data_IF_482399333221
#
_entry.id   IF_482399333221
#
_cell.length_a   1.000
_cell.length_b   1.000
_cell.length_c   1.000
_cell.angle_alpha   90.00
_cell.angle_beta   90.00
_cell.angle_gamma   90.00
#
_symmetry.space_group_name_H-M   'P 1'
#
loop_
_entity.id
_entity.type
_entity.pdbx_description
1 polymer ?
#
# COMPACT_ATOMS: atom_id res chain seq x y z
N UNK A 1 2.71 2.46 -30.09
CA UNK A 1 4.19 2.49 -29.91
C UNK A 1 4.28 1.46 -30.36
N UNK A 2 5.61 1.05 -30.82
CA UNK A 2 6.19 0.43 -31.80
C UNK A 2 6.63 -1.06 -30.87
N UNK A 3 5.54 -2.47 -31.76
CA UNK A 3 5.46 -3.30 -31.37
C UNK A 3 7.13 -3.76 -30.53
N UNK A 4 7.20 -4.25 -29.24
CA UNK A 4 8.72 -5.08 -28.45
C UNK A 4 9.00 -6.13 -29.38
N UNK A 5 10.11 -5.70 -29.86
CA UNK A 5 11.22 -6.93 -30.26
C UNK A 5 11.09 -8.38 -29.58
N UNK A 6 10.96 -8.10 -27.80
CA UNK A 6 11.42 -9.11 -27.24
C UNK A 6 10.85 -9.31 -26.10
N UNK A 7 10.20 -10.10 -24.78
CA UNK A 7 9.76 -9.75 -23.58
C UNK A 7 10.77 -9.70 -22.83
N UNK A 8 10.67 -8.97 -21.61
CA UNK A 8 11.65 -8.71 -20.43
C UNK A 8 11.87 -9.73 -19.47
N UNK A 9 13.01 -10.54 -19.40
CA UNK A 9 13.55 -11.37 -19.00
C UNK A 9 13.79 -11.40 -17.43
N UNK A 10 13.45 -11.40 -16.23
CA UNK A 10 13.91 -11.22 -14.57
C UNK A 10 14.58 -12.74 -14.13
N UNK A 11 15.37 -13.09 -13.90
CA UNK A 11 16.10 -13.88 -13.13
C UNK A 11 15.08 -14.74 -12.00
N UNK A 12 14.95 -15.76 -11.91
CA UNK A 12 13.86 -16.20 -10.87
C UNK A 12 14.36 -16.35 -9.50
N UNK A 13 16.01 -16.14 -9.04
CA UNK A 13 16.58 -16.29 -8.03
C UNK A 13 16.03 -14.65 -7.44
N UNK A 14 15.99 -13.35 -7.98
CA UNK A 14 15.30 -12.47 -7.08
C UNK A 14 14.12 -12.90 -6.78
N UNK A 15 13.04 -14.04 -6.52
CA UNK A 15 12.53 -14.25 -6.08
C UNK A 15 12.37 -15.43 -4.83
N UNK A 16 13.54 -15.96 -5.09
CA UNK A 16 13.51 -17.15 -4.22
C UNK A 16 15.33 -17.41 -3.73
N UNK A 17 16.19 -16.68 -3.99
CA UNK A 17 17.63 -16.46 -3.39
C UNK A 17 17.44 -15.65 -2.23
N UNK A 18 17.92 -16.56 -1.16
CA UNK A 18 18.20 -15.85 0.23
C UNK A 18 19.35 -14.89 0.65
N UNK A 19 20.50 -14.81 -0.40
CA UNK A 19 21.43 -14.02 -0.58
C UNK A 19 20.66 -12.23 -1.16
N UNK A 20 19.84 -12.71 -2.53
CA UNK A 20 18.89 -11.91 -3.02
C UNK A 20 18.79 -11.09 -1.33
N UNK A 21 17.70 -11.69 -1.21
CA UNK A 21 16.51 -11.34 0.10
C UNK A 21 17.40 -10.74 1.27
N UNK A 22 19.23 -10.82 1.30
CA UNK A 22 19.48 -10.66 2.05
C UNK A 22 20.78 -8.86 1.73
N UNK A 23 20.43 -9.17 0.36
CA UNK A 23 21.13 -7.52 0.24
C UNK A 23 19.96 -6.84 0.14
N UNK A 24 18.31 -7.29 -0.13
CA UNK A 24 17.43 -6.40 0.24
C UNK A 24 17.40 -5.68 1.61
N UNK A 25 17.54 -6.64 2.21
CA UNK A 25 17.71 -6.29 4.03
C UNK A 25 18.53 -5.58 4.41
N UNK A 26 19.79 -5.30 3.49
CA UNK A 26 20.74 -4.64 3.84
C UNK A 26 20.80 -3.55 3.30
N UNK A 27 20.55 -3.39 2.07
CA UNK A 27 20.44 -2.33 0.79
C UNK A 27 19.29 -1.52 0.51
N UNK A 28 18.25 -1.94 0.82
CA UNK A 28 17.06 -1.60 0.28
C UNK A 28 16.56 -0.63 1.56
N UNK A 29 15.64 -1.92 2.48
CA UNK A 29 14.62 -1.11 3.37
C UNK A 29 15.44 -0.46 4.45
N UNK A 30 15.87 -0.37 4.79
CA UNK A 30 17.21 0.91 5.78
C UNK A 30 17.34 2.09 5.46
N UNK A 31 17.14 2.28 3.81
CA UNK A 31 17.65 3.47 2.66
C UNK A 31 16.40 3.99 2.14
N UNK A 32 15.49 3.43 2.21
CA UNK A 32 14.00 3.54 0.88
C UNK A 32 12.99 4.27 2.18
N UNK A 33 11.96 5.17 1.66
CA UNK A 33 10.94 5.56 2.63
C UNK A 33 10.01 4.23 2.38
N UNK A 34 9.35 3.98 3.45
CA UNK A 34 8.56 2.92 3.65
C UNK A 34 6.75 3.37 4.42
N UNK A 35 5.82 2.80 3.62
CA UNK A 35 4.73 2.98 3.87
C UNK A 35 4.46 2.30 5.50
N UNK A 36 4.05 2.93 6.68
CA UNK A 36 4.02 2.38 8.36
C UNK A 36 3.01 2.28 8.73
N UNK A 37 2.05 3.08 8.65
CA UNK A 37 0.88 3.61 8.79
C UNK A 37 0.19 4.57 8.66
N UNK A 38 -0.68 5.11 9.53
CA UNK A 38 -1.28 5.88 9.13
C UNK A 38 -1.72 7.01 9.75
N UNK A 39 -1.80 8.31 9.81
CA UNK A 39 -2.33 9.76 11.23
C UNK A 39 -3.73 8.95 11.40
N UNK A 40 -4.15 8.39 11.32
CA UNK A 40 -5.59 7.80 12.01
C UNK A 40 -4.94 7.00 13.26
N UNK A 41 -4.14 6.57 13.07
CA UNK A 41 -3.31 5.39 13.95
C UNK A 41 -2.96 5.88 15.24
N UNK A 42 -2.15 7.31 14.65
CA UNK A 42 -1.28 8.33 15.62
C UNK A 42 -2.29 9.50 15.57
N UNK A 43 -3.54 9.64 16.08
CA UNK A 43 -4.39 10.69 16.14
C UNK A 43 -4.32 11.16 17.37
N UNK A 44 -3.67 11.40 18.40
CA UNK A 44 -3.81 12.09 19.73
C UNK A 44 -2.21 11.88 20.12
N UNK A 45 -2.18 12.71 21.14
CA UNK A 45 -0.93 12.66 21.94
C UNK A 45 -0.81 11.26 22.91
N UNK A 46 0.58 10.98 22.69
CA UNK A 46 0.86 9.36 23.28
C UNK A 46 0.48 8.36 22.34
N UNK A 47 -0.71 8.32 21.36
CA UNK A 47 -0.25 7.31 20.59
C UNK A 47 0.81 7.09 19.89
N UNK A 48 0.60 5.70 19.75
CA UNK A 48 2.15 5.20 19.51
C UNK A 48 1.93 3.34 18.52
N UNK A 49 3.14 3.60 17.71
CA UNK A 49 2.37 2.40 16.65
C UNK A 49 4.00 1.89 15.92
N UNK A 50 4.02 0.33 15.96
CA UNK A 50 5.36 -0.46 15.67
C UNK A 50 5.09 -0.45 14.38
N UNK A 51 6.11 -0.48 13.71
CA UNK A 51 6.18 -0.42 12.11
C UNK A 51 7.56 -1.67 12.47
N UNK A 52 7.02 -2.95 11.82
CA UNK A 52 8.30 -4.02 11.65
C UNK A 52 8.21 -4.36 9.89
N UNK A 53 9.60 -4.54 9.23
CA UNK A 53 9.99 -4.73 8.20
C UNK A 53 11.42 -5.91 8.12
N UNK A 54 10.63 -6.93 7.80
CA UNK A 54 12.04 -8.21 7.99
C UNK A 54 12.34 -7.85 9.55
N UNK A 55 14.00 -7.59 9.88
CA UNK A 55 14.67 -7.17 11.08
C UNK A 55 14.51 -5.95 11.54
N UNK A 56 14.39 -4.88 10.67
CA UNK A 56 13.80 -3.94 11.21
C UNK A 56 12.35 -3.16 11.98
N UNK A 57 12.48 -2.87 13.39
CA UNK A 57 11.51 -2.29 14.33
C UNK A 57 11.51 -0.89 14.11
N UNK A 58 10.62 0.31 14.36
CA UNK A 58 10.19 1.55 14.04
C UNK A 58 9.15 1.58 15.28
N UNK A 59 9.34 2.47 16.14
CA UNK A 59 8.51 2.94 17.26
C UNK A 59 7.63 4.25 16.27
N UNK A 60 6.93 4.55 16.07
CA UNK A 60 6.68 5.90 15.86
C UNK A 60 5.14 6.43 16.81
N UNK A 61 5.35 7.32 16.92
CA UNK A 61 5.08 8.14 18.48
C UNK A 61 4.36 9.10 17.52
N UNK A 62 2.61 10.28 18.13
CA UNK A 62 2.92 11.48 18.92
C UNK A 62 3.33 12.08 19.55
N UNK A 63 3.88 12.79 19.42
CA UNK A 63 4.31 13.72 21.16
C UNK A 63 3.64 14.78 21.75
N UNK A 64 3.66 15.03 22.29
CA UNK A 64 2.60 15.94 23.64
C UNK A 64 2.46 17.22 22.93
N UNK A 65 3.41 17.53 22.27
CA UNK A 65 3.05 18.62 21.41
C UNK A 65 2.54 18.58 20.05
N UNK A 66 1.82 17.28 19.56
CA UNK A 66 1.02 16.91 18.32
C UNK A 66 2.05 16.74 17.38
N UNK A 67 3.48 16.81 17.15
CA UNK A 67 4.26 16.27 16.39
C UNK A 67 4.55 14.90 15.81
N UNK A 68 4.90 14.05 15.02
CA UNK A 68 4.99 12.98 14.93
C UNK A 68 6.89 12.51 14.76
N UNK A 69 7.23 11.91 16.00
CA UNK A 69 8.48 11.14 16.32
C UNK A 69 8.48 9.51 15.62
N UNK A 70 9.49 8.92 15.25
CA UNK A 70 9.89 7.95 14.73
C UNK A 70 11.36 7.29 15.20
N UNK A 71 11.04 6.57 16.28
CA UNK A 71 12.94 5.95 16.57
C UNK A 71 12.83 4.20 16.45
N UNK A 72 14.33 4.03 15.98
CA UNK A 72 14.72 2.87 15.98
C UNK A 72 14.01 1.96 17.90
N UNK A 73 13.36 1.12 17.70
CA UNK A 73 12.63 0.60 18.55
C UNK A 73 13.13 -0.32 19.66
N UNK A 74 14.48 0.22 19.95
CA UNK A 74 15.66 -0.46 20.91
C UNK A 74 16.27 0.32 21.85
N UNK A 75 16.16 -0.63 23.37
CA UNK A 75 16.18 -0.41 24.35
C UNK A 75 18.19 -0.15 24.07
N UNK A 76 18.80 1.55 24.11
CA UNK A 76 19.79 1.86 24.34
C UNK A 76 21.04 1.10 26.11
N UNK A 77 20.00 0.17 26.44
CA UNK A 77 20.96 -0.16 27.44
C UNK A 77 21.52 -1.60 27.39
N UNK A 78 20.44 -2.72 26.47
CA UNK A 78 20.77 -4.10 26.19
C UNK A 78 19.78 -4.30 25.34
N UNK A 79 19.12 -3.57 24.13
CA UNK A 79 18.51 -3.97 22.94
C UNK A 79 17.43 -4.69 23.12
N UNK A 80 16.40 -4.43 24.11
CA UNK A 80 15.34 -5.14 24.58
C UNK A 80 14.40 -3.98 23.57
N UNK A 81 13.19 -4.73 22.89
CA UNK A 81 12.39 -3.91 22.26
C UNK A 81 11.21 -3.17 23.39
N UNK A 82 11.22 -1.41 22.90
CA UNK A 82 10.39 -0.09 23.72
C UNK A 82 8.90 -0.63 23.52
N UNK A 83 8.11 -1.08 22.73
CA UNK A 83 7.19 -1.02 22.69
C UNK A 83 6.60 -1.96 21.27
N UNK A 84 5.76 -2.71 21.83
CA UNK A 84 4.99 -3.67 20.87
C UNK A 84 3.50 -3.54 20.25
N UNK A 85 3.26 -3.72 18.99
CA UNK A 85 1.93 -3.17 18.18
C UNK A 85 1.47 -1.90 18.71
N UNK A 86 0.50 -1.39 18.39
CA UNK A 86 0.03 -0.01 18.55
C UNK A 86 -0.65 -0.01 20.01
N UNK A 87 -0.98 1.80 20.23
CA UNK A 87 -1.40 2.20 22.05
C UNK A 87 -1.45 3.33 21.97
N UNK A 88 -2.35 3.87 22.67
CA UNK A 88 -2.56 4.76 23.03
C UNK A 88 -2.12 5.68 24.66
N UNK A 89 -2.30 6.86 24.68
CA UNK A 89 -2.06 7.96 26.01
C UNK A 89 -0.82 7.30 26.39
N UNK A 90 0.11 6.89 25.82
CA UNK A 90 1.91 7.19 26.30
C UNK A 90 2.18 8.19 26.70
N UNK A 91 2.69 8.24 28.06
CA UNK A 91 3.57 9.09 28.56
C UNK A 91 4.42 9.91 28.27
N UNK A 92 5.36 7.94 28.67
CA UNK A 92 6.86 7.88 28.28
C UNK A 92 7.26 6.52 27.69
N UNK A 93 8.20 6.71 27.13
CA UNK A 93 8.47 4.96 26.48
C UNK A 93 10.15 4.29 27.63
N UNK A 94 9.13 3.64 27.99
CA UNK A 94 9.82 2.76 29.63
C UNK A 94 9.97 1.47 28.99
N UNK A 95 11.22 1.19 28.36
CA UNK A 95 11.67 -0.66 28.66
C UNK A 95 11.02 -1.43 29.81
N UNK A 96 10.22 -2.28 29.06
CA UNK A 96 9.98 -3.45 30.41
C UNK A 96 10.98 -4.32 30.58
N UNK A 97 12.43 -4.60 30.60
CA UNK A 97 13.17 -5.11 31.21
C UNK A 97 13.84 -4.50 32.44
N UNK A 98 14.57 -3.31 32.02
CA UNK A 98 15.21 -2.68 33.47
C UNK A 98 14.54 -1.45 33.32
N UNK A 99 13.40 -0.74 32.74
CA UNK A 99 12.44 0.46 33.07
C UNK A 99 13.71 1.52 32.83
N UNK A 100 14.89 1.53 32.04
CA UNK A 100 14.98 3.11 31.73
C UNK A 100 13.89 4.07 30.75
N UNK A 101 14.10 4.81 30.92
CA UNK A 101 13.07 5.51 30.82
C UNK A 101 13.31 6.82 29.32
N UNK A 102 12.75 7.00 28.12
CA UNK A 102 12.54 8.05 27.53
C UNK A 102 11.97 9.02 27.39
N UNK A 103 11.42 9.98 27.13
CA UNK A 103 10.13 10.52 27.15
C UNK A 103 9.71 10.84 25.42
N UNK A 104 8.81 11.77 25.17
CA UNK A 104 8.38 11.03 23.78
C UNK A 104 8.76 11.76 22.44
N UNK A 105 9.71 12.57 23.19
CA UNK A 105 11.26 13.28 22.00
C UNK A 105 12.23 12.37 22.07
N UNK A 106 12.29 11.57 22.31
CA UNK A 106 13.56 10.19 22.88
C UNK A 106 14.26 10.64 23.82
N UNK A 107 14.30 11.52 24.87
CA UNK A 107 15.45 11.96 25.49
C UNK A 107 15.47 10.99 26.77
N UNK A 108 16.54 10.95 27.04
CA UNK A 108 17.16 10.16 28.40
C UNK A 108 16.04 10.86 29.25
N UNK A 109 15.70 10.30 30.19
CA UNK A 109 14.64 10.51 31.51
C UNK A 109 15.16 10.15 32.80
N UNK A 110 14.84 8.78 32.79
CA UNK A 110 14.87 7.94 33.77
C UNK A 110 16.13 6.47 33.76
N UNK A 111 17.16 6.54 34.46
CA UNK A 111 17.57 5.28 34.84
C UNK A 111 17.69 4.65 35.74
N UNK A 112 16.93 3.47 36.46
CA UNK A 112 17.24 3.26 37.69
C UNK A 112 18.16 2.64 38.63
N UNK A 113 18.78 2.97 39.71
CA UNK A 113 20.38 2.80 40.09
C UNK A 113 21.10 3.56 39.55
N UNK A 114 20.86 4.73 38.74
CA UNK A 114 21.52 6.25 38.36
C UNK A 114 22.86 6.03 38.92
N UNK A 115 23.36 5.88 39.85
CA UNK A 115 24.26 6.35 41.16
C UNK A 115 25.39 5.01 40.60
N UNK A 116 25.15 4.08 40.17
CA UNK A 116 26.16 2.61 39.47
C UNK A 116 26.58 2.76 38.22
N UNK A 117 25.80 3.39 37.41
CA UNK A 117 26.17 3.93 35.65
C UNK A 117 27.37 5.30 35.98
N UNK A 118 26.97 6.17 36.76
CA UNK A 118 28.44 7.19 37.01
C UNK A 118 27.82 8.31 36.19
N UNK A 119 28.76 8.86 35.27
CA UNK A 119 28.06 10.18 34.59
C UNK A 119 27.45 9.15 33.07
N UNK A 120 26.54 9.88 32.68
CA UNK A 120 25.79 8.87 31.02
C UNK A 120 25.52 10.51 30.12
N UNK A 121 26.05 10.93 29.38
CA UNK A 121 26.02 11.85 28.57
C UNK A 121 24.14 11.52 27.98
N UNK A 122 23.28 12.14 28.36
CA UNK A 122 21.81 12.24 28.00
C UNK A 122 21.79 12.08 26.44
N UNK A 123 22.92 12.74 25.62
CA UNK A 123 22.84 12.86 24.38
C UNK A 123 23.02 11.61 23.41
N UNK A 124 23.89 10.83 24.23
CA UNK A 124 24.61 9.27 23.73
C UNK A 124 23.29 8.14 23.53
N UNK A 125 22.61 8.53 25.21
CA UNK A 125 21.80 7.47 25.45
C UNK A 125 20.49 7.89 25.15
N UNK A 126 20.04 9.28 23.90
CA UNK A 126 18.54 9.75 23.43
C UNK A 126 18.08 8.39 22.56
N UNK A 127 16.77 8.02 22.33
CA UNK A 127 16.90 7.02 21.69
C UNK A 127 16.98 7.64 19.61
N UNK A 128 17.32 6.38 19.07
CA UNK A 128 17.89 6.29 17.62
C UNK A 128 17.01 6.81 16.49
N UNK A 129 16.77 7.96 16.35
CA UNK A 129 16.12 9.06 15.45
C UNK A 129 15.80 7.69 13.83
N UNK A 130 14.59 7.80 13.25
CA UNK A 130 14.11 7.66 12.33
C UNK A 130 13.42 8.92 11.33
N UNK A 131 13.29 9.21 10.25
CA UNK A 131 12.67 10.11 9.36
C UNK A 131 11.57 9.82 9.15
N UNK A 132 9.95 10.67 9.99
CA UNK A 132 8.89 10.10 9.43
C UNK A 132 8.44 11.65 9.30
N UNK A 133 7.19 11.38 8.11
CA UNK A 133 6.89 12.04 7.49
C UNK A 133 5.62 11.71 7.05
N UNK A 134 4.40 12.73 6.30
CA UNK A 134 3.66 11.68 5.65
C UNK A 134 3.03 12.54 4.12
N UNK A 135 1.87 11.78 3.29
CA UNK A 135 1.55 11.65 2.44
C UNK A 135 0.01 11.75 2.27
N UNK A 136 -0.95 12.37 2.50
CA UNK A 136 -2.46 12.45 3.04
C UNK A 136 -2.57 12.30 4.42
N UNK A 137 -2.89 10.84 4.66
CA UNK A 137 -3.30 10.49 5.28
C UNK A 137 -2.58 9.18 5.77
N UNK A 138 -1.41 9.09 5.19
CA UNK A 138 -0.61 7.89 5.07
C UNK A 138 0.66 8.49 5.36
N UNK A 139 1.29 7.61 6.93
CA UNK A 139 2.74 7.89 7.54
C UNK A 139 3.94 6.76 7.24
N UNK A 140 4.77 7.78 6.22
CA UNK A 140 5.69 7.08 5.57
C UNK A 140 7.05 6.82 6.73
N UNK A 141 8.27 6.22 6.94
CA UNK A 141 9.95 6.14 7.55
C UNK A 141 10.80 5.53 6.53
N UNK A 142 12.12 6.65 7.56
CA UNK A 142 13.37 5.93 6.64
C UNK A 142 14.17 6.18 7.25
N UNK A 143 15.25 5.05 7.83
CA UNK A 143 16.01 4.94 8.51
C UNK A 143 17.52 5.99 8.28
N UNK A 144 17.87 6.48 7.10
CA UNK A 144 18.70 7.04 6.62
C UNK A 144 17.82 8.12 6.52
N UNK A 145 19.02 8.66 7.83
CA UNK A 145 18.60 10.24 8.07
C UNK A 145 19.40 11.13 6.95
N UNK A 146 19.68 10.80 5.99
CA UNK A 146 20.24 11.55 4.72
C UNK A 146 19.43 11.52 3.43
N UNK A 147 18.00 10.69 3.88
CA UNK A 147 17.14 10.63 2.90
C UNK A 147 16.86 11.83 2.08
N UNK A 148 16.16 11.68 0.96
CA UNK A 148 15.43 13.11 0.39
C UNK A 148 14.28 13.03 0.68
N UNK A 149 13.88 14.52 1.04
CA UNK A 149 11.94 14.40 1.77
C UNK A 149 11.37 13.59 1.13
N UNK A 150 10.16 12.87 1.74
CA UNK A 150 8.85 12.25 1.61
C UNK A 150 8.56 12.48 0.05
N UNK A 151 8.18 13.50 0.04
CA UNK A 151 7.20 14.53 -0.74
C UNK A 151 8.24 14.65 -2.22
N UNK A 152 9.59 14.72 -2.50
CA UNK A 152 10.44 14.87 -3.52
C UNK A 152 10.67 13.17 -4.16
N UNK A 153 10.52 11.94 -2.91
CA UNK A 153 10.83 11.25 -3.26
C UNK A 153 9.47 10.28 -3.96
N UNK A 154 8.28 10.66 -3.45
CA UNK A 154 6.86 9.95 -4.05
C UNK A 154 6.48 11.23 -5.27
N UNK A 155 7.47 11.71 -5.76
CA UNK A 155 7.11 12.68 -7.04
C UNK A 155 7.04 11.85 -8.44
N UNK A 156 6.26 12.06 -9.38
CA UNK A 156 5.03 12.89 -9.54
C UNK A 156 4.37 12.51 -8.87
N UNK A 157 3.79 11.78 -7.82
CA UNK A 157 2.48 11.16 -7.86
C UNK A 157 1.51 12.31 -6.70
N UNK A 158 2.60 12.69 -6.07
CA UNK A 158 2.44 13.96 -4.75
C UNK A 158 1.31 15.26 -5.95
N UNK A 159 1.47 14.98 -6.99
CA UNK A 159 1.39 16.32 -8.05
C UNK A 159 -0.28 15.76 -8.64
N UNK A 160 -0.01 14.24 -9.37
CA UNK A 160 -0.68 13.95 -9.71
C UNK A 160 -2.34 13.76 -9.07
N UNK A 161 -1.99 13.50 -7.92
CA UNK A 161 -2.74 13.08 -6.39
C UNK A 161 -3.35 14.27 -5.91
N UNK A 162 -2.92 15.37 -6.23
CA UNK A 162 -3.63 17.11 -5.18
C UNK A 162 -5.22 17.08 -6.07
N UNK A 163 -5.98 16.84 -7.01
CA UNK A 163 -7.06 16.68 -7.16
C UNK A 163 -7.87 15.65 -6.18
N UNK A 164 -7.27 14.44 -5.41
CA UNK A 164 -8.51 13.69 -4.80
C UNK A 164 -8.26 13.90 -3.80
N UNK A 165 -7.44 14.83 -3.32
CA UNK A 165 -7.14 15.33 -1.95
C UNK A 165 -7.04 14.57 -0.94
N UNK A 166 -5.13 14.04 -1.04
CA UNK A 166 -5.12 12.29 -0.06
C UNK A 166 -5.66 12.35 1.30
N UNK A 167 -5.69 14.21 1.54
CA UNK A 167 -5.71 14.13 3.35
C UNK A 167 -6.88 14.25 3.69
N UNK A 168 -7.92 14.13 3.01
CA UNK A 168 -9.94 13.83 2.77
C UNK A 168 -10.28 12.47 2.80
N UNK A 169 -9.00 11.87 2.88
CA UNK A 169 -9.26 9.82 3.44
C UNK A 169 -9.10 9.45 4.75
N UNK A 170 -9.84 8.97 5.57
CA UNK A 170 -9.56 8.41 7.05
C UNK A 170 -9.98 7.40 6.47
N UNK A 171 -8.78 6.31 7.53
CA UNK A 171 -8.42 4.81 7.82
C UNK A 171 -9.67 4.18 8.82
N UNK A 172 -10.38 2.82 7.77
CA UNK A 172 -11.41 2.64 8.67
C UNK A 172 -11.04 0.95 9.26
N UNK A 173 -9.79 0.51 8.60
CA UNK A 173 -8.93 -1.10 8.70
C UNK A 173 -7.54 -0.93 8.24
N UNK A 174 -6.76 -1.91 8.81
CA UNK A 174 -5.80 -2.22 7.68
C UNK A 174 -5.97 -3.73 8.33
N UNK A 175 -6.07 -4.52 7.28
CA UNK A 175 -5.58 -6.04 7.45
C UNK A 175 -4.54 -6.33 6.94
N UNK A 176 -3.90 -7.15 7.78
CA UNK A 176 -2.46 -7.68 7.52
C UNK A 176 -2.84 -9.21 6.89
N UNK A 177 -2.18 -9.92 6.02
CA UNK A 177 -2.75 -11.25 5.63
C UNK A 177 -0.71 -11.80 5.58
N UNK A 178 -0.46 -13.48 6.20
CA UNK A 178 0.63 -13.73 5.81
C UNK A 178 0.47 -14.19 4.73
N UNK A 179 1.25 -14.68 3.41
CA UNK A 179 1.09 -15.83 2.40
C UNK A 179 2.67 -16.11 1.91
N UNK A 180 2.37 -17.51 1.40
CA UNK A 180 3.28 -18.23 1.29
C UNK A 180 3.78 -17.92 -0.01
N UNK A 181 4.29 -16.44 -0.41
CA UNK A 181 5.17 -15.94 -1.48
C UNK A 181 5.64 -14.93 -1.19
N UNK A 182 6.85 -14.74 -2.30
CA UNK A 182 7.41 -13.49 -2.12
C UNK A 182 7.08 -12.43 -2.01
N UNK A 183 7.45 -11.43 -1.29
CA UNK A 183 6.52 -9.95 -1.70
C UNK A 183 6.90 -9.01 -2.78
N UNK A 184 7.91 -9.56 -3.59
CA UNK A 184 7.55 -9.20 -5.16
C UNK A 184 6.69 -9.50 -5.81
N UNK A 185 6.42 -11.01 -5.85
CA UNK A 185 5.44 -12.05 -6.57
C UNK A 185 3.90 -11.44 -5.98
N UNK A 186 3.92 -10.56 -4.48
CA UNK A 186 2.50 -10.07 -4.01
C UNK A 186 2.14 -8.25 -4.58
N UNK A 187 3.26 -7.63 -4.71
CA UNK A 187 3.00 -6.71 -5.16
C UNK A 187 2.71 -6.72 -6.89
N UNK A 188 3.24 -7.62 -7.89
CA UNK A 188 3.65 -7.50 -8.80
C UNK A 188 2.19 -7.89 -9.57
N UNK A 189 1.56 -8.88 -8.57
CA UNK A 189 -0.12 -8.85 -8.93
C UNK A 189 -0.88 -7.53 -8.86
N UNK A 190 -0.73 -6.76 -8.12
CA UNK A 190 -1.16 -5.44 -8.46
C UNK A 190 -0.54 -4.32 -9.40
N UNK A 191 0.27 -4.63 -9.74
CA UNK A 191 1.32 -3.57 -10.64
C UNK A 191 0.87 -4.04 -12.49
N UNK A 192 -0.36 -4.81 -12.86
CA UNK A 192 -0.31 -4.90 -14.11
C UNK A 192 -2.12 -5.65 -13.93
N UNK A 193 -2.70 -6.05 -15.78
CA UNK A 193 -4.04 -5.98 -15.84
C UNK A 193 -4.35 -7.20 -16.56
N UNK A 194 -3.21 -7.68 -16.80
CA UNK A 194 -2.87 -8.72 -18.00
C UNK A 194 -3.60 -10.08 -17.50
N UNK A 195 -3.66 -10.71 -16.40
CA UNK A 195 -4.21 -11.59 -15.53
C UNK A 195 -5.95 -11.51 -15.59
N UNK A 196 -6.61 -9.76 -15.47
CA UNK A 196 -7.65 -9.95 -15.54
C UNK A 196 -8.92 -10.62 -16.42
N UNK A 197 -8.18 -10.87 -17.53
CA UNK A 197 -8.86 -11.95 -18.37
C UNK A 197 -8.93 -12.98 -18.18
N UNK A 198 -8.29 -13.57 -17.41
CA UNK A 198 -7.62 -15.35 -16.82
C UNK A 198 -8.37 -15.51 -15.26
N UNK A 199 -7.89 -14.25 -14.35
CA UNK A 199 -8.68 -14.76 -13.45
C UNK A 199 -10.09 -13.90 -12.69
N UNK A 200 -10.20 -12.65 -13.41
CA UNK A 200 -11.28 -11.41 -13.16
C UNK A 200 -12.51 -11.55 -14.07
N UNK A 201 -12.45 -12.92 -14.92
CA UNK A 201 -13.28 -12.55 -16.44
C UNK A 201 -14.71 -11.99 -16.05
N UNK A 202 -15.38 -11.86 -14.50
CA UNK A 202 -16.39 -11.19 -13.97
C UNK A 202 -16.21 -9.56 -14.30
N UNK A 203 -15.18 -9.16 -14.45
CA UNK A 203 -14.98 -7.48 -14.49
C UNK A 203 -14.95 -7.33 -16.12
N UNK A 204 -14.72 -7.71 -16.90
CA UNK A 204 -14.54 -7.63 -18.71
C UNK A 204 -15.62 -7.32 -19.26
N UNK A 205 -16.94 -7.17 -18.35
CA UNK A 205 -18.74 -6.61 -19.15
C UNK A 205 -18.16 -5.21 -18.53
N UNK A 206 -17.40 -4.40 -17.76
CA UNK A 206 -17.46 -3.34 -17.03
C UNK A 206 -16.02 -2.85 -16.62
N UNK A 207 -15.16 -3.06 -17.24
CA UNK A 207 -13.87 -2.89 -17.37
C UNK A 207 -12.88 -3.16 -18.09
N UNK A 208 -12.31 -1.73 -19.01
CA UNK A 208 -11.55 -1.75 -20.36
C UNK A 208 -9.66 -2.14 -20.02
N UNK A 209 -10.01 -3.60 -19.21
CA UNK A 209 -8.25 -4.03 -18.92
C UNK A 209 -7.21 -3.90 -19.59
N UNK A 210 -7.32 -3.24 -21.55
CA UNK A 210 -6.22 -3.50 -21.87
C UNK A 210 -6.35 -1.99 -22.39
N UNK A 211 -6.84 -1.21 -22.88
CA UNK A 211 -6.68 0.34 -22.89
C UNK A 211 -6.24 1.02 -22.04
N UNK A 212 -6.39 0.69 -20.87
CA UNK A 212 -6.00 1.40 -19.42
C UNK A 212 -4.35 2.02 -19.60
N UNK A 213 -4.69 3.75 -19.65
CA UNK A 213 -3.68 4.71 -19.90
C UNK A 213 -2.60 4.34 -18.40
N UNK A 214 -1.37 3.72 -18.77
CA UNK A 214 -0.36 3.50 -18.51
C UNK A 214 0.80 4.60 -18.27
N UNK A 215 1.11 4.82 -17.28
CA UNK A 215 2.67 5.85 -17.25
C UNK A 215 4.09 4.50 -16.32
N UNK A 216 5.08 4.92 -16.71
CA UNK A 216 5.81 4.66 -16.10
C UNK A 216 7.19 5.82 -15.78
N UNK A 217 7.34 6.88 -14.87
CA UNK A 217 7.76 7.35 -14.30
C UNK A 217 9.47 6.89 -14.03
N UNK A 218 10.39 7.69 -13.13
CA UNK A 218 11.80 6.79 -12.64
C UNK A 218 11.20 6.08 -11.14
N UNK A 219 10.87 6.26 -10.09
CA UNK A 219 10.49 5.38 -9.45
C UNK A 219 9.46 4.67 -9.53
N UNK A 220 8.48 5.08 -9.67
CA UNK A 220 7.06 5.09 -9.59
C UNK A 220 6.01 4.96 -11.18
N UNK A 221 5.07 4.27 -11.08
CA UNK A 221 4.12 4.07 -12.17
C UNK A 221 2.85 4.38 -11.71
N UNK A 222 1.90 4.66 -12.50
CA UNK A 222 0.18 4.83 -12.53
C UNK A 222 -0.31 3.67 -13.46
N UNK A 223 -1.61 3.42 -13.56
CA UNK A 223 -2.48 3.13 -14.18
C UNK A 223 -3.77 3.39 -14.19
N UNK A 224 -4.07 4.62 -14.73
CA UNK A 224 -5.99 4.46 -14.62
C UNK A 224 -6.63 3.54 -15.81
N UNK A 225 -7.85 3.05 -14.57
CA UNK A 225 -8.53 1.83 -15.61
C UNK A 225 -10.02 2.43 -15.43
N UNK A 226 -10.21 2.46 -16.66
CA UNK A 226 -11.84 2.97 -16.74
C UNK A 226 -12.83 1.60 -16.47
N UNK A 227 -13.81 1.96 -16.01
CA UNK A 227 -14.89 1.24 -15.49
C UNK A 227 -16.06 1.54 -16.32
N UNK A 228 -17.09 0.51 -16.44
CA UNK A 228 -18.56 1.17 -17.13
C UNK A 228 -18.40 0.67 -18.65
N UNK A 229 -17.20 0.29 -18.75
CA UNK A 229 -16.68 0.71 -19.87
C UNK A 229 -16.35 -1.04 -20.51
N UNK A 230 -16.81 -1.73 -21.84
CA UNK A 230 -16.60 -3.15 -22.10
C UNK A 230 -14.78 -3.63 -22.78
N UNK A 231 -14.46 -4.32 -21.87
CA UNK A 231 -13.28 -5.01 -22.04
C UNK A 231 -13.20 -4.92 -23.62
N UNK A 232 -12.08 -4.68 -24.62
CA UNK A 232 -12.14 -5.34 -26.14
C UNK A 232 -11.82 -6.53 -26.34
N UNK A 233 -11.34 -7.67 -25.04
CA UNK A 233 -11.59 -8.55 -25.09
C UNK A 233 -12.78 -9.14 -25.64
N UNK A 234 -13.95 -8.73 -25.13
CA UNK A 234 -15.05 -9.41 -25.17
C UNK A 234 -15.29 -8.66 -26.51
N UNK A 235 -14.97 -9.43 -27.98
CA UNK A 235 -15.38 -8.98 -29.02
C UNK A 235 -17.14 -9.15 -29.46
N UNK A 236 -17.81 -9.57 -28.81
CA UNK A 236 -19.22 -9.10 -29.01
C UNK A 236 -19.93 -8.02 -28.56
N UNK A 237 -19.22 -7.46 -27.45
CA UNK A 237 -19.54 -6.37 -26.30
C UNK A 237 -20.58 -6.99 -25.12
N UNK A 238 -20.98 -6.32 -24.73
CA UNK A 238 -21.76 -6.76 -23.43
C UNK A 238 -23.18 -6.01 -23.56
N UNK A 239 -24.70 -6.62 -22.86
CA UNK A 239 -25.50 -5.52 -22.74
C UNK A 239 -25.74 -4.63 -21.86
N UNK A 240 -26.21 -3.92 -21.62
CA UNK A 240 -26.41 -2.81 -20.49
C UNK A 240 -26.74 -3.74 -19.05
N UNK A 241 -27.19 -4.81 -19.05
CA UNK A 241 -27.54 -5.69 -17.77
C UNK A 241 -25.90 -6.60 -17.61
N UNK A 242 -25.19 -6.82 -18.48
CA UNK A 242 -23.50 -7.59 -18.79
C UNK A 242 -22.93 -6.53 -18.10
N UNK A 243 -23.24 -5.37 -18.56
CA UNK A 243 -22.42 -4.25 -17.53
C UNK A 243 -22.55 -3.89 -16.00
N UNK A 244 -23.85 -3.84 -16.07
CA UNK A 244 -24.55 -3.42 -14.79
C UNK A 244 -23.75 -4.61 -13.54
N UNK A 245 -24.04 -5.80 -13.87
CA UNK A 245 -23.99 -7.01 -13.25
C UNK A 245 -22.51 -7.15 -12.82
N UNK A 246 -21.84 -6.75 -14.16
CA UNK A 246 -20.09 -7.04 -14.16
C UNK A 246 -19.91 -5.87 -12.96
N UNK A 247 -20.22 -4.58 -13.32
CA UNK A 247 -19.67 -3.81 -12.24
C UNK A 247 -20.25 -3.68 -10.65
N UNK A 248 -21.60 -3.88 -10.58
CA UNK A 248 -22.05 -4.67 -9.38
C UNK A 248 -21.37 -5.45 -8.89
N UNK A 249 -20.50 -6.68 -9.09
CA UNK A 249 -20.53 -8.24 -8.69
C UNK A 249 -19.28 -7.73 -8.13
N UNK A 250 -18.70 -6.54 -8.53
CA UNK A 250 -16.45 -5.71 -8.14
C UNK A 250 -16.93 -4.64 -7.38
N UNK A 251 -18.03 -3.95 -7.85
CA UNK A 251 -18.28 -1.76 -7.35
C UNK A 251 -19.41 -1.73 -6.74
N UNK A 252 -20.08 -3.23 -6.47
CA UNK A 252 -21.48 -2.84 -6.17
C UNK A 252 -21.47 -2.35 -4.53
N UNK A 253 -20.96 -1.57 -3.98
CA UNK A 253 -20.55 -0.86 -3.10
C UNK A 253 -20.70 0.37 -2.95
N UNK A 254 -20.28 1.01 -4.37
CA UNK A 254 -20.06 2.18 -5.01
C UNK A 254 -20.94 2.84 -5.07
N UNK A 255 -22.25 1.76 -5.40
CA UNK A 255 -24.07 2.33 -5.85
C UNK A 255 -24.67 2.02 -4.93
N UNK A 256 -24.08 1.10 -3.99
CA UNK A 256 -25.17 0.53 -2.95
C UNK A 256 -25.83 -0.33 -3.28
N UNK A 257 -25.50 -1.17 -4.22
CA UNK A 257 -26.17 -2.66 -4.71
C UNK A 257 -25.44 -3.73 -4.07
N UNK A 258 -25.83 -4.83 -3.35
CA UNK A 258 -25.16 -6.02 -3.65
C UNK A 258 -24.51 -6.67 -4.35
N UNK A 259 -24.04 -7.91 -4.72
CA UNK A 259 -23.79 -8.91 -5.61
C UNK A 259 -24.78 -10.34 -4.90
N UNK A 260 -25.48 -10.88 -5.77
CA UNK A 260 -26.02 -10.37 -7.38
C UNK A 260 -26.98 -9.07 -7.14
N UNK A 261 -26.71 -8.22 -8.02
CA UNK A 261 -27.67 -7.22 -7.96
C UNK A 261 -28.91 -7.56 -8.95
N UNK A 262 -29.89 -6.70 -8.47
CA UNK A 262 -31.17 -7.05 -9.23
C UNK A 262 -31.08 -6.40 -10.90
N UNK A 263 -32.40 -6.11 -11.77
CA UNK A 263 -32.09 -5.57 -12.89
C UNK A 263 -31.44 -4.09 -12.89
N UNK A 264 -30.69 -4.00 -13.52
CA UNK A 264 -30.50 -2.50 -13.99
C UNK A 264 -31.35 -1.11 -13.42
N UNK A 265 -31.11 -0.28 -12.85
CA UNK A 265 -31.57 0.87 -12.56
C UNK A 265 -32.26 1.21 -13.73
N UNK A 266 -33.87 2.24 -13.98
CA UNK A 266 -34.44 2.71 -14.53
C UNK A 266 -33.23 4.05 -15.31
N UNK A 267 -33.27 4.59 -16.35
CA UNK A 267 -32.34 4.96 -16.73
C UNK A 267 -33.06 5.99 -18.49
N UNK A 268 -32.45 7.66 -18.12
CA UNK A 268 -33.02 7.66 -19.63
C UNK A 268 -32.89 7.36 -20.43
N UNK A 269 -33.43 7.64 -21.39
CA UNK A 269 -33.05 6.59 -23.22
C UNK A 269 -31.53 7.06 -23.69
N UNK A 270 -31.34 8.26 -23.60
CA UNK A 270 -29.93 8.52 -23.94
C UNK A 270 -28.84 8.31 -22.95
N UNK A 271 -29.28 7.57 -21.72
CA UNK A 271 -27.96 7.71 -20.69
C UNK A 271 -27.37 6.61 -20.98
N UNK A 272 -26.24 6.32 -21.05
CA UNK A 272 -25.51 5.35 -21.24
C UNK A 272 -25.61 4.45 -19.48
N UNK A 273 -24.70 3.25 -19.21
CA UNK A 273 -24.74 2.59 -17.84
C UNK A 273 -23.98 3.34 -17.49
N UNK A 274 -22.75 3.62 -18.43
CA UNK A 274 -21.45 4.59 -17.18
C UNK A 274 -22.08 5.68 -16.67
N UNK A 275 -22.77 6.32 -17.63
CA UNK A 275 -23.79 7.66 -16.89
C UNK A 275 -24.58 7.16 -15.70
N UNK A 276 -25.21 6.05 -15.73
CA UNK A 276 -26.32 5.76 -14.45
C UNK A 276 -25.13 5.56 -13.89
N UNK A 277 -24.17 4.88 -13.56
CA UNK A 277 -23.26 4.59 -12.39
C UNK A 277 -23.04 5.86 -11.97
N UNK A 278 -22.13 6.36 -12.45
CA UNK A 278 -21.47 8.20 -12.09
C UNK A 278 -22.56 8.89 -11.42
N UNK A 279 -23.79 8.89 -11.98
CA UNK A 279 -25.39 9.62 -11.15
C UNK A 279 -25.55 8.95 -10.09
N UNK A 280 -25.41 7.59 -9.83
CA UNK A 280 -25.80 7.01 -8.53
C UNK A 280 -24.54 6.84 -7.55
N UNK A 281 -23.34 7.10 -7.85
CA UNK A 281 -21.99 7.38 -7.16
C UNK A 281 -22.10 8.99 -6.83
N UNK A 282 -22.52 10.02 -7.73
CA UNK A 282 -23.02 11.01 -6.65
C UNK A 282 -23.93 11.34 -5.78
N UNK A 283 -25.11 10.20 -6.56
CA UNK A 283 -26.33 10.41 -5.03
C UNK A 283 -25.59 9.73 -3.92
N UNK A 284 -24.34 8.55 -4.08
CA UNK A 284 -24.09 7.76 -2.94
C UNK A 284 -23.18 8.50 -1.84
N UNK A 285 -22.41 9.86 -2.29
CA UNK A 285 -21.51 10.70 -1.70
C UNK A 285 -22.31 11.65 -1.20
N UNK A 286 -23.62 12.15 -1.72
CA UNK A 286 -24.71 13.20 -1.16
C UNK A 286 -25.21 12.64 0.00
N UNK A 287 -25.18 11.20 -0.18
CA UNK A 287 -25.92 10.72 1.47
C UNK A 287 -25.10 10.49 1.98
N UNK A 288 -23.71 10.50 2.05
CA UNK A 288 -22.48 10.68 3.17
C UNK A 288 -21.77 11.76 3.40
N UNK A 289 -22.95 13.27 3.17
CA UNK A 289 -22.24 14.41 3.19
C UNK A 289 -20.76 15.08 2.35
N UNK A 290 -20.53 14.15 0.95
CA UNK A 290 -19.59 14.38 0.27
C UNK A 290 -20.11 14.77 -0.86
N UNK A 291 -20.16 15.82 -1.62
CA UNK A 291 -20.21 16.39 -3.05
C UNK A 291 -19.03 16.44 -3.94
N UNK A 292 -19.42 15.70 -4.96
CA UNK A 292 -18.27 15.24 -6.05
C UNK A 292 -18.84 16.27 -7.24
N UNK A 293 -19.27 17.49 -7.21
CA UNK A 293 -19.82 18.51 -8.04
C UNK A 293 -18.74 18.60 -8.90
N UNK A 294 -17.64 18.78 -8.18
CA UNK A 294 -16.32 19.64 -8.68
C UNK A 294 -15.75 18.85 -9.81
N UNK A 295 -15.79 17.25 -9.88
CA UNK A 295 -15.53 15.88 -10.54
C UNK A 295 -15.61 15.57 -11.83
N UNK A 296 -15.33 15.88 -12.66
CA UNK A 296 -15.70 14.90 -14.24
C UNK A 296 -15.92 13.74 -13.62
N UNK A 297 -16.87 13.04 -14.77
CA UNK A 297 -17.01 11.56 -14.78
C UNK A 297 -16.39 10.35 -14.98
N UNK A 298 -15.24 11.12 -15.56
CA UNK A 298 -13.60 10.03 -15.76
C UNK A 298 -13.56 10.35 -14.18
N UNK A 299 -12.90 10.86 -13.57
CA UNK A 299 -12.50 11.48 -11.92
C UNK A 299 -13.65 10.59 -11.47
N UNK A 300 -14.91 10.58 -11.13
CA UNK A 300 -15.71 9.71 -10.27
C UNK A 300 -15.56 8.23 -10.42
N UNK A 301 -15.66 7.62 -11.94
CA UNK A 301 -15.63 6.72 -11.88
C UNK A 301 -14.59 5.61 -12.34
N UNK A 302 -14.00 6.11 -13.11
CA UNK A 302 -12.45 5.82 -13.54
C UNK A 302 -11.61 4.90 -11.98
N UNK A 303 -10.60 4.31 -11.85
CA UNK A 303 -10.21 3.95 -10.96
C UNK A 303 -8.48 4.32 -11.34
N UNK A 304 -7.51 4.72 -10.30
CA UNK A 304 -6.27 5.48 -10.32
C UNK A 304 -5.54 4.76 -9.55
N UNK A 305 -4.60 3.90 -9.90
CA UNK A 305 -3.97 3.08 -9.36
C UNK A 305 -2.28 3.75 -9.53
N UNK A 306 -2.02 3.73 -8.19
CA UNK A 306 -0.34 4.24 -8.43
C UNK A 306 0.96 2.87 -8.12
N UNK A 307 1.68 2.69 -8.59
CA UNK A 307 2.73 2.03 -7.97
C UNK A 307 4.12 3.13 -7.18
N UNK A 308 4.10 2.86 -5.86
CA UNK A 308 5.16 3.76 -5.14
C UNK A 308 5.74 2.76 -4.90
N UNK A 309 7.48 3.02 -5.51
CA UNK A 309 8.56 1.79 -4.88
C UNK A 309 8.66 2.15 -3.81
N UNK A 310 8.99 0.60 -2.74
CA UNK A 310 9.15 -0.88 -3.40
C UNK A 310 8.61 -1.37 -3.50
N UNK A 311 7.57 -0.93 -2.75
CA UNK A 311 6.36 -2.23 -2.38
C UNK A 311 4.99 -1.91 -1.93
N UNK A 312 4.47 -0.65 -2.50
CA UNK A 312 3.20 0.22 -2.39
C UNK A 312 2.30 0.57 -3.84
N UNK A 313 0.71 -0.06 -3.44
CA UNK A 313 0.14 0.07 -4.73
C UNK A 313 -1.10 0.92 -4.34
N UNK A 314 -1.29 2.11 -3.92
CA UNK A 314 -2.43 3.22 -3.82
C UNK A 314 -3.25 2.60 -4.86
N UNK A 315 -4.78 2.78 -4.19
CA UNK A 315 -5.73 2.79 -5.47
C UNK A 315 -6.70 3.57 -4.96
N UNK A 316 -6.82 4.95 -5.62
CA UNK A 316 -8.05 5.52 -5.55
C UNK A 316 -8.94 5.61 -6.44
N UNK A 317 -10.64 5.69 -5.50
CA UNK A 317 -11.46 5.68 -6.20
C UNK A 317 -11.89 7.12 -5.65
N UNK A 318 -12.77 7.71 -6.31
CA UNK A 318 -13.30 9.56 -5.44
C UNK A 318 -13.84 9.46 -4.07
N UNK A 319 -14.74 8.38 -3.68
CA UNK A 319 -14.68 8.16 -2.11
C UNK A 319 -13.98 7.45 -1.62
N UNK A 320 -12.99 6.51 -2.01
CA UNK A 320 -12.14 5.80 -1.44
C UNK A 320 -10.84 5.88 -1.54
N UNK A 321 -9.87 5.51 -0.72
CA UNK A 321 -8.22 4.80 -1.25
C UNK A 321 -8.64 3.09 -0.15
N UNK A 322 -7.51 2.52 -1.21
CA UNK A 322 -7.28 1.26 -1.06
C UNK A 322 -5.63 1.33 -1.50
N UNK A 323 -4.93 0.94 -0.05
CA UNK A 323 -3.57 0.95 -0.56
C UNK A 323 -3.04 -0.76 -0.07
N UNK A 324 -2.60 -1.44 -0.75
CA UNK A 324 -2.01 -2.38 -1.07
C UNK A 324 -0.52 -2.22 -0.80
N UNK A 325 0.14 -3.13 0.29
CA UNK A 325 1.24 -3.14 0.70
C UNK A 325 1.90 -4.61 0.96
N UNK A 326 2.99 -4.97 0.49
CA UNK A 326 3.72 -5.96 0.78
C UNK A 326 5.06 -6.18 1.28
N UNK A 327 5.48 -6.43 2.05
CA UNK A 327 6.70 -6.87 3.19
C UNK A 327 6.94 -8.27 2.90
N UNK A 328 8.63 -8.23 3.43
CA UNK A 328 9.36 -9.50 3.59
C UNK A 328 8.98 -10.15 4.63
N UNK A 329 8.99 -11.51 4.57
CA UNK A 329 8.47 -12.64 5.40
C UNK A 329 9.99 -13.12 6.32
N UNK A 330 10.16 -14.37 6.46
CA UNK A 330 11.10 -14.65 7.64
C UNK A 330 12.35 -15.67 6.39
N UNK A 331 11.62 -16.13 5.48
CA UNK A 331 12.16 -16.67 3.79
C UNK A 331 11.56 -15.56 2.74
N UNK A 332 12.58 -15.94 1.97
CA UNK A 332 11.71 -15.44 0.37
C UNK A 332 10.75 -16.41 -0.45
N UNK A 333 9.97 -17.11 0.74
CA UNK A 333 8.96 -17.94 -0.06
C UNK A 333 7.67 -17.34 0.75
N UNK A 334 7.84 -15.87 1.65
CA UNK A 334 7.06 -15.58 2.40
C UNK A 334 6.85 -14.14 2.47
N UNK A 335 5.91 -13.63 2.89
CA UNK A 335 5.40 -11.92 2.73
C UNK A 335 4.38 -11.97 3.64
N UNK A 336 4.22 -10.56 4.30
CA UNK A 336 2.99 -10.07 4.47
C UNK A 336 2.37 -9.30 3.42
N UNK A 337 1.14 -8.98 3.53
CA UNK A 337 0.42 -8.28 2.36
C UNK A 337 -0.31 -7.18 3.68
N UNK A 338 -0.99 -6.19 3.42
CA UNK A 338 -1.39 -4.91 4.29
C UNK A 338 -2.09 -4.38 3.40
N UNK A 339 -3.44 -4.80 3.58
CA UNK A 339 -4.68 -3.91 2.70
C UNK A 339 -5.06 -2.60 3.88
N UNK A 340 -4.40 -1.25 3.68
CA UNK A 340 -5.39 -0.69 3.98
C UNK A 340 -6.61 -0.03 3.75
N UNK A 341 -7.91 0.21 4.05
CA UNK A 341 -8.68 0.92 3.48
C UNK A 341 -9.23 2.16 4.12
N UNK A 342 -9.40 3.28 3.31
CA UNK A 342 -9.45 4.81 3.88
C UNK A 342 -10.87 4.78 3.13
N UNK A 343 -11.97 5.60 3.67
CA UNK A 343 -12.79 6.45 2.80
C UNK A 343 -12.98 7.90 3.18
N UNK A 344 -13.29 8.68 1.72
CA UNK A 344 -13.21 10.02 1.39
C UNK A 344 -14.22 10.04 2.97
N UNK A 345 -13.65 11.17 3.81
CA UNK A 345 -14.71 12.59 4.93
C UNK A 345 -14.42 13.54 4.58
N UNK A 346 -15.21 14.25 5.08
CA UNK A 346 -15.71 15.68 5.29
C UNK A 346 -14.09 16.26 6.17
N UNK A 347 -13.48 17.44 5.79
CA UNK A 347 -12.44 17.63 6.61
C UNK A 347 -12.57 17.98 7.81
N UNK A 348 -13.88 18.17 8.11
CA UNK A 348 -14.16 17.83 9.50
C UNK A 348 -14.79 17.36 10.70
N UNK A 349 -14.62 16.00 9.61
CA UNK A 349 -15.37 14.83 10.18
C UNK A 349 -14.66 14.03 11.29
N UNK A 350 -15.11 13.80 12.37
CA UNK A 350 -14.27 12.73 13.63
C UNK A 350 -13.57 11.94 12.88
N UNK A 351 -12.31 11.98 12.97
CA UNK A 351 -11.20 10.47 12.59
C UNK A 351 -11.72 9.62 13.76
N UNK A 352 -12.00 8.04 13.65
CA UNK A 352 -11.57 7.06 14.52
C UNK A 352 -10.46 6.71 14.57
N UNK A 353 -9.63 5.71 15.64
CA UNK A 353 -8.71 4.64 15.57
C UNK A 353 -9.31 3.54 14.49
N UNK A 354 -8.27 3.38 13.61
CA UNK A 354 -8.60 2.28 12.65
C UNK A 354 -8.45 1.15 13.74
N UNK A 355 -9.25 -0.16 12.87
CA UNK A 355 -9.49 -1.73 13.13
C UNK A 355 -8.00 -2.16 12.42
N UNK A 356 -7.14 -2.47 13.46
CA UNK A 356 -6.29 -3.50 13.26
C UNK A 356 -6.72 -4.86 12.91
N UNK A 357 -6.25 -5.88 12.01
CA UNK A 357 -7.35 -7.35 11.94
C UNK A 357 -5.78 -8.38 10.90
N UNK A 358 -5.31 -9.08 11.85
CA UNK A 358 -4.80 -10.13 11.58
C UNK A 358 -5.12 -11.42 10.94
N UNK A 359 -4.94 -11.67 9.47
CA UNK A 359 -5.80 -12.89 9.42
C UNK A 359 -4.68 -14.05 8.75
N UNK A 360 -4.91 -15.38 8.75
CA UNK A 360 -3.92 -16.23 7.97
C UNK A 360 -4.71 -16.27 6.45
N UNK A 361 -4.00 -16.59 5.26
CA UNK A 361 -4.40 -17.07 4.19
C UNK A 361 -5.72 -17.74 4.14
N UNK A 362 -5.96 -18.60 4.96
CA UNK A 362 -7.27 -19.94 4.50
C UNK A 362 -8.72 -18.90 5.38
N UNK A 363 -8.36 -18.09 5.99
CA UNK A 363 -9.38 -17.30 7.20
C UNK A 363 -9.50 -15.84 6.01
N UNK A 364 -9.33 -15.85 5.68
CA UNK A 364 -8.95 -14.04 4.82
C UNK A 364 -10.15 -13.69 3.47
N UNK A 365 -11.57 -13.04 4.12
CA UNK A 365 -12.47 -12.73 2.93
C UNK A 365 -12.02 -11.34 2.95
N UNK A 366 -11.39 -11.02 2.00
CA UNK A 366 -11.04 -9.53 1.57
C UNK A 366 -11.50 -8.91 0.35
N UNK A 367 -13.15 -9.85 -0.27
CA UNK A 367 -13.58 -9.37 -1.40
C UNK A 367 -13.12 -10.87 -2.68
N UNK A 368 -13.92 -10.75 -3.71
CA UNK A 368 -13.78 -12.06 -4.30
C UNK A 368 -12.97 -11.68 -5.21
N UNK A 369 -12.39 -10.81 -5.97
CA UNK A 369 -11.06 -10.24 -6.64
C UNK A 369 -9.75 -10.42 -5.71
N UNK A 370 -9.72 -9.39 -4.41
CA UNK A 370 -8.49 -9.75 -3.86
C UNK A 370 -8.30 -11.16 -3.47
N UNK A 371 -9.88 -12.19 -2.72
CA UNK A 371 -9.58 -13.82 -2.42
C UNK A 371 -8.81 -14.38 -3.89
N UNK A 372 -9.16 -14.35 -5.40
CA UNK A 372 -8.69 -14.88 -6.33
C UNK A 372 -7.23 -14.67 -6.14
N UNK A 373 -6.74 -13.54 -6.54
CA UNK A 373 -5.26 -13.29 -6.45
C UNK A 373 -4.18 -14.01 -5.51
N UNK A 374 -5.04 -13.73 -4.05
CA UNK A 374 -4.14 -14.28 -3.11
C UNK A 374 -3.98 -16.05 -3.30
N UNK A 375 -4.70 -16.62 -3.75
CA UNK A 375 -5.71 -18.14 -4.11
C UNK A 375 -4.19 -18.11 -5.54
N UNK A 376 -4.03 -17.48 -5.77
CA UNK A 376 -3.41 -17.85 -7.73
C UNK A 376 -1.56 -17.62 -6.71
N UNK A 377 -1.23 -16.45 -5.97
CA UNK A 377 -0.05 -16.21 -5.73
C UNK A 377 0.51 -17.46 -4.50
N UNK A 378 0.38 -18.42 -4.07
CA UNK A 378 1.14 -19.48 -3.49
C UNK A 378 1.57 -20.78 -4.59
N UNK A 379 0.41 -20.75 -6.08
CA UNK A 379 0.57 -21.57 -7.05
C UNK A 379 1.80 -20.63 -7.78
N UNK A 380 1.72 -19.44 -7.97
CA UNK A 380 2.98 -18.63 -8.66
C UNK A 380 3.91 -19.02 -7.91
N UNK A 381 4.29 -19.46 -6.98
CA UNK A 381 5.68 -19.14 -5.68
C UNK A 381 6.32 -20.69 -6.06
N UNK A 382 5.16 -21.69 -5.96
CA UNK A 382 5.58 -22.96 -5.76
C UNK A 382 5.83 -23.29 -7.41
N UNK A 383 5.56 -22.27 -8.31
CA UNK A 383 5.93 -22.74 -10.14
C UNK A 383 7.47 -21.94 -10.24
N UNK A 384 7.76 -21.32 -9.50
CA UNK A 384 8.91 -20.44 -10.08
C UNK A 384 10.09 -21.44 -8.73
N UNK A 385 10.01 -22.40 -7.94
CA UNK A 385 11.10 -23.80 -7.79
C UNK A 385 10.86 -24.92 -8.41
N UNK A 386 9.97 -24.70 -9.76
CA UNK A 386 10.34 -26.11 -10.74
C UNK A 386 11.74 -25.95 -11.53
N UNK A 387 12.81 -27.22 -11.54
CA UNK A 387 13.86 -26.78 -11.73
C UNK A 387 14.16 -26.72 -13.31
N UNK A 388 13.11 -26.40 -14.33
CA UNK A 388 12.79 -25.79 -15.56
C UNK A 388 12.68 -24.43 -15.77
N UNK A 389 12.29 -23.67 -14.75
CA UNK A 389 11.79 -22.14 -14.78
C UNK A 389 12.92 -21.41 -13.99
N UNK A 390 14.00 -20.33 -15.18
CA UNK A 390 15.00 -20.20 -14.78
C UNK A 390 14.67 -18.34 -14.86
N UNK A 391 13.80 -18.36 -15.72
CA UNK A 391 13.14 -16.38 -15.97
C UNK A 391 11.89 -16.32 -15.51
N UNK A 392 11.30 -15.26 -15.42
CA UNK A 392 9.84 -14.37 -15.62
C UNK A 392 10.20 -14.16 -17.55
N UNK A 393 9.26 -13.71 -17.68
CA UNK A 393 8.83 -13.36 -19.35
C UNK A 393 8.27 -12.23 -19.28
N UNK A 394 8.48 -11.53 -19.10
CA UNK A 394 7.36 -9.87 -18.88
C UNK A 394 7.01 -9.16 -20.16
N UNK A 395 5.74 -9.03 -20.23
CA UNK A 395 5.40 -8.19 -21.75
C UNK A 395 5.82 -6.70 -21.29
N UNK A 396 6.72 -5.89 -22.20
CA UNK A 396 7.22 -4.56 -21.91
C UNK A 396 5.80 -3.48 -21.68
N UNK A 397 4.45 -3.62 -22.83
CA UNK A 397 3.55 -3.19 -22.60
C UNK A 397 2.38 -3.04 -21.24
N UNK A 398 2.09 -4.47 -21.08
CA UNK A 398 1.31 -4.60 -20.47
C UNK A 398 1.66 -4.76 -18.33
N UNK A 399 2.98 -5.30 -18.78
CA UNK A 399 4.02 -5.01 -17.63
C UNK A 399 4.22 -4.54 -17.40
N UNK A 400 4.78 -3.31 -17.66
CA UNK A 400 5.71 -2.36 -18.04
C UNK A 400 6.46 -2.10 -16.76
N UNK A 401 5.28 -1.69 -15.09
CA UNK A 401 5.68 -1.07 -14.01
C UNK A 401 5.89 -2.46 -13.30
N UNK A 402 6.08 -3.69 -13.47
CA UNK A 402 6.37 -4.88 -13.07
C UNK A 402 8.13 -4.73 -13.46
N UNK A 403 8.47 -4.30 -14.61
CA UNK A 403 9.87 -4.27 -15.29
C UNK A 403 10.61 -3.25 -15.02
N UNK A 404 9.74 -1.69 -14.58
CA UNK A 404 10.21 -0.57 -13.53
C UNK A 404 10.33 -1.27 -12.43
N UNK A 405 9.66 -2.02 -11.96
CA UNK A 405 10.08 -2.39 -10.07
C UNK A 405 11.43 -2.99 -9.72
N UNK A 406 11.96 -3.97 -11.10
CA UNK A 406 12.85 -4.57 -11.19
C UNK A 406 14.35 -3.55 -11.02
N UNK A 407 14.08 -2.71 -12.68
CA UNK A 407 15.29 -1.82 -12.77
C UNK A 407 15.56 -0.68 -11.51
N UNK A 408 14.43 -0.61 -10.79
CA UNK A 408 14.71 0.49 -9.61
C UNK A 408 15.71 -0.86 -8.42
N UNK A 409 14.90 -1.85 -8.02
CA UNK A 409 15.50 -2.91 -7.39
C UNK A 409 17.28 -3.27 -8.00
N UNK A 410 17.70 -2.83 -9.19
CA UNK A 410 18.89 -3.25 -9.10
C UNK A 410 19.53 -1.71 -9.38
N UNK A 411 19.23 -0.78 -9.25
CA UNK A 411 19.84 0.86 -8.82
C UNK A 411 19.80 0.66 -7.20
N UNK A 412 19.12 0.32 -6.52
CA UNK A 412 19.41 0.01 -5.07
C UNK A 412 20.21 -0.73 -4.44
N UNK A 413 19.83 -1.96 -5.57
CA UNK A 413 21.03 -2.92 -5.08
C UNK A 413 22.39 -3.60 -5.35
N UNK A 414 22.73 -2.56 -6.29
CA UNK A 414 23.97 -2.09 -6.43
C UNK A 414 24.78 -1.61 -5.20
N UNK A 415 26.30 -2.38 -5.82
CA UNK A 415 27.46 -1.64 -4.68
C UNK A 415 26.90 -0.22 -4.44
N UNK A 416 27.56 0.70 -3.51
CA UNK A 416 27.44 2.13 -4.07
C UNK A 416 28.72 2.38 -4.71
N UNK A 417 28.83 3.03 -5.57
CA UNK A 417 30.04 3.51 -6.20
C UNK A 417 30.72 3.62 -5.24
N UNK A 418 32.06 3.37 -4.70
CA UNK A 418 33.45 4.59 -4.30
C UNK A 418 33.90 5.73 -5.05
N UNK A 419 33.45 6.60 -4.32
CA UNK A 419 33.60 8.22 -4.84
C UNK A 419 33.53 8.29 -3.49
#
# INVERSE_FOLDING_TARGET
MPTPAEPVRIAVERYLSPEWAAQEADRLWPRVWQLASTTDHLSKAGDFYEYICGKLSVLIVRTQCGDLRAYQNVCLHRGNELCSGSGTDLQEIRCSYHRWCWDLDGKLKEVPSRRAFGVLDEDEFGLIPVLVDTWGSLVFINLDLHAEPLIDFLSPIVEETKWLRPEEYATQAVVTIALPCNWKSGIDAFSETYHVQGIHRQMLASTDDVNGPQIAWDRHGKLNQPYGIVSPRLRDGASDQEIWDSFCATQGERVGKPSPPGPIPTREPEESVRDLIVRLIRLRGQESDLDFSDFSDGQIIDLHQYNCFPNISPVFLIESLAVVRTRPGSTPDDCLIDLFFLKRIALDAPRSQPLDIVLDAESADVGAVFNQDIANLRKVQRGMHQPGFTHLSLSPIEETRICQLHRNLDRWLSPASDD
#
